data_IF_658829257973
#
_entry.id   IF_658829257973
#
_cell.length_a   1.000
_cell.length_b   1.000
_cell.length_c   1.000
_cell.angle_alpha   90.00
_cell.angle_beta   90.00
_cell.angle_gamma   90.00
#
_symmetry.space_group_name_H-M   'P 1'
#
loop_
_entity.id
_entity.type
_entity.pdbx_description
1 polymer ?
#
# COMPACT_ATOMS: atom_id res chain seq x y z
N UNK A 1 0.86 8.57 20.37
CA UNK A 1 1.38 7.56 19.38
C UNK A 1 1.54 7.00 18.53
N UNK A 2 1.17 6.95 17.37
CA UNK A 2 0.29 6.34 16.53
C UNK A 2 1.03 5.30 16.45
N UNK A 3 -0.46 4.07 15.98
CA UNK A 3 -0.25 2.56 16.13
C UNK A 3 0.45 1.91 14.89
N UNK A 4 1.88 1.72 15.31
CA UNK A 4 2.45 1.00 14.61
C UNK A 4 1.53 -0.55 15.01
N UNK A 5 1.27 -1.17 14.27
CA UNK A 5 1.41 -1.98 12.94
C UNK A 5 1.45 -1.50 11.65
N UNK A 6 2.06 -1.28 10.47
CA UNK A 6 1.98 -0.27 9.47
C UNK A 6 0.47 -1.48 8.38
N UNK A 7 -0.31 -0.80 8.14
CA UNK A 7 -1.48 -1.76 7.48
C UNK A 7 -1.82 -2.89 7.34
N UNK A 8 -2.60 -3.69 8.01
CA UNK A 8 -2.70 -4.80 7.76
C UNK A 8 -3.21 -5.93 6.84
N UNK A 9 -2.27 -6.87 6.25
CA UNK A 9 -3.47 -7.77 5.35
C UNK A 9 -4.41 -8.24 5.44
N UNK A 10 -5.21 -7.57 4.25
CA UNK A 10 -6.70 -7.38 4.48
C UNK A 10 -7.55 -5.68 4.53
N UNK A 11 -6.70 -5.06 4.80
CA UNK A 11 -7.01 -3.16 4.73
C UNK A 11 -7.14 -3.14 3.73
N UNK A 12 -8.13 -2.45 2.92
CA UNK A 12 -8.62 -1.63 1.72
C UNK A 12 -8.01 -0.38 1.71
N UNK A 13 -7.20 0.24 0.73
CA UNK A 13 -6.05 1.06 1.05
C UNK A 13 -6.43 1.47 -0.92
N UNK A 14 -6.57 3.13 -0.66
CA UNK A 14 -6.10 4.03 -2.19
C UNK A 14 -4.68 4.09 -2.37
N UNK A 15 -4.38 3.45 -3.36
CA UNK A 15 -3.12 4.13 -3.58
C UNK A 15 -3.57 5.55 -4.38
N UNK A 16 -2.03 6.19 -4.30
CA UNK A 16 -2.04 7.52 -4.62
C UNK A 16 -0.41 7.56 -5.91
N UNK A 17 -0.18 8.73 -6.30
CA UNK A 17 0.93 8.67 -7.38
C UNK A 17 2.00 8.12 -6.95
N UNK A 18 2.28 7.65 -7.39
CA UNK A 18 3.88 6.89 -6.95
C UNK A 18 4.94 8.39 -6.82
N UNK A 19 5.29 7.68 -6.12
CA UNK A 19 6.70 8.76 -5.81
C UNK A 19 7.85 8.45 -6.85
N UNK A 20 7.99 9.49 -8.04
CA UNK A 20 8.99 9.48 -8.75
C UNK A 20 10.60 9.31 -7.86
N UNK A 21 10.64 10.23 -6.90
CA UNK A 21 11.70 10.15 -6.30
C UNK A 21 12.71 9.07 -6.14
N UNK A 22 11.57 7.62 -5.59
CA UNK A 22 11.42 6.36 -5.51
C UNK A 22 12.07 5.51 -6.49
N UNK A 23 11.55 6.41 -7.91
CA UNK A 23 12.01 5.58 -9.12
C UNK A 23 13.34 4.12 -8.84
N UNK A 24 14.13 4.63 -8.57
CA UNK A 24 15.67 4.04 -8.73
C UNK A 24 15.44 2.83 -7.74
N UNK A 25 14.66 3.23 -6.95
CA UNK A 25 14.53 1.87 -5.57
C UNK A 25 13.83 0.79 -6.05
N UNK A 26 13.11 0.74 -7.23
CA UNK A 26 11.67 -0.25 -7.63
C UNK A 26 12.25 -0.69 -9.11
N UNK A 27 12.38 -2.10 -8.97
CA UNK A 27 12.57 -2.46 -10.39
C UNK A 27 11.46 -2.11 -11.50
N UNK A 28 11.96 -1.92 -12.85
CA UNK A 28 10.87 -1.85 -13.65
C UNK A 28 9.79 -2.47 -14.14
N UNK A 29 9.68 -3.59 -13.51
CA UNK A 29 8.59 -4.49 -13.50
C UNK A 29 7.51 -4.00 -12.59
N UNK A 30 7.80 -3.76 -11.29
CA UNK A 30 7.60 -3.51 -9.77
C UNK A 30 6.86 -1.85 -10.37
N UNK A 31 7.63 -0.93 -10.97
CA UNK A 31 6.77 0.04 -11.06
C UNK A 31 5.81 -0.16 -12.21
N UNK A 32 5.54 -0.65 -13.41
CA UNK A 32 5.03 -0.51 -14.38
C UNK A 32 3.83 -1.42 -13.78
N UNK A 33 3.73 -1.72 -12.47
CA UNK A 33 2.49 -2.69 -11.38
C UNK A 33 1.90 -1.69 -10.74
N UNK A 34 2.49 -0.55 -10.66
CA UNK A 34 2.23 0.55 -9.86
C UNK A 34 0.84 1.26 -10.72
N UNK A 35 -0.69 1.17 -10.13
CA UNK A 35 -1.65 2.18 -10.42
C UNK A 35 -1.59 3.21 -9.13
N UNK A 36 -1.76 4.83 -9.72
CA UNK A 36 -2.10 5.32 -8.77
C UNK A 36 -3.73 5.67 -8.72
N UNK A 37 -4.34 6.51 -7.76
CA UNK A 37 -5.73 6.67 -8.15
C UNK A 37 -6.77 5.47 -7.84
N UNK A 38 -6.33 3.92 -8.06
CA UNK A 38 -7.16 2.99 -7.92
C UNK A 38 -6.76 2.11 -6.40
N UNK A 39 -8.44 1.67 -6.04
CA UNK A 39 -8.39 0.42 -4.82
C UNK A 39 -7.75 -0.80 -4.56
N UNK A 40 -7.31 -1.46 -3.46
CA UNK A 40 -6.54 -2.52 -3.78
C UNK A 40 -7.10 -2.63 -2.06
N UNK A 41 -6.78 -4.41 -1.86
CA UNK A 41 -6.63 -4.93 -0.88
C UNK A 41 -4.45 -5.11 -0.49
N UNK A 42 -4.58 -4.99 0.68
CA UNK A 42 -3.33 -5.14 1.60
C UNK A 42 -3.21 -6.25 1.35
N UNK A 43 -2.64 -7.12 0.69
CA UNK A 43 -1.92 -8.99 0.84
C UNK A 43 -0.92 -9.72 1.86
N UNK A 44 -0.05 -8.57 2.21
CA UNK A 44 1.32 -9.04 2.82
C UNK A 44 2.31 -7.34 2.73
N UNK A 45 2.61 -7.20 3.83
CA UNK A 45 3.74 -6.38 3.76
C UNK A 45 5.24 -6.76 4.00
N UNK A 46 6.21 -6.28 3.76
CA UNK A 46 7.36 -6.79 4.24
C UNK A 46 8.70 -5.93 4.62
N UNK A 47 9.24 -5.96 5.53
CA UNK A 47 10.11 -5.06 5.98
C UNK A 47 11.58 -5.49 6.26
N UNK A 48 11.91 -6.48 5.48
CA UNK A 48 13.50 -6.56 5.46
C UNK A 48 14.24 -5.32 5.34
N UNK A 49 14.04 -4.72 3.80
CA UNK A 49 14.93 -3.61 3.44
C UNK A 49 14.05 -2.48 3.24
N UNK A 50 13.24 -1.87 4.31
CA UNK A 50 12.36 -0.82 3.91
C UNK A 50 10.68 -1.47 4.00
N UNK A 51 9.92 -0.55 4.87
CA UNK A 51 7.99 -1.14 4.48
C UNK A 51 7.64 -0.86 3.59
N UNK A 52 7.32 -2.39 2.85
CA UNK A 52 6.29 -1.85 1.50
C UNK A 52 5.41 -3.11 1.65
N UNK A 53 4.41 -2.83 0.83
CA UNK A 53 3.18 -3.70 0.68
C UNK A 53 2.37 -3.95 -0.57
N UNK A 54 2.68 -5.10 -0.73
CA UNK A 54 1.82 -5.78 -1.53
C UNK A 54 0.34 -5.66 -1.60
N UNK A 55 -0.24 -4.98 -2.66
CA UNK A 55 -1.68 -4.55 -2.80
C UNK A 55 -2.14 -4.96 -4.11
N UNK A 56 -3.00 -6.25 -3.96
CA UNK A 56 -4.44 -6.75 -5.26
C UNK A 56 -4.68 -5.67 -5.25
N UNK A 57 -5.13 -5.37 -6.90
CA UNK A 57 -5.84 -4.39 -7.45
C UNK A 57 -7.20 -5.10 -7.86
N UNK A 58 -8.09 -4.33 -8.20
CA UNK A 58 -9.97 -5.17 -8.56
C UNK A 58 -9.18 -5.82 -9.84
N UNK A 59 -9.07 -5.66 -10.66
CA UNK A 59 -8.27 -6.91 -12.01
C UNK A 59 -7.14 -7.61 -11.51
N UNK A 60 -6.83 -7.85 -10.34
CA UNK A 60 -6.52 -9.05 -9.66
C UNK A 60 -5.28 -9.02 -10.08
N UNK A 61 -4.07 -7.93 -10.88
CA UNK A 61 -2.68 -7.64 -10.44
C UNK A 61 -2.33 -7.42 -9.06
N UNK A 62 -1.21 -7.23 -8.38
CA UNK A 62 -0.76 -7.66 -7.38
C UNK A 62 0.38 -5.96 -7.70
N UNK A 63 0.23 -4.72 -7.12
CA UNK A 63 1.68 -3.88 -7.23
C UNK A 63 1.96 -3.68 -5.43
N UNK A 64 3.22 -3.56 -5.91
CA UNK A 64 4.34 -3.24 -4.51
C UNK A 64 4.01 -2.08 -4.34
N UNK A 65 3.71 -1.00 -2.59
CA UNK A 65 3.89 0.14 -2.94
C UNK A 65 4.90 0.52 -1.60
N UNK A 66 5.11 1.57 -1.66
CA UNK A 66 5.73 2.23 -0.27
C UNK A 66 4.46 2.61 1.30
N UNK A 67 4.31 2.71 1.81
CA UNK A 67 3.34 3.05 3.07
C UNK A 67 3.02 4.54 2.82
N UNK A 68 3.76 5.51 2.26
CA UNK A 68 3.72 6.94 1.44
C UNK A 68 2.82 7.14 0.68
N UNK A 69 2.90 5.95 -0.52
CA UNK A 69 1.46 5.70 -1.49
C UNK A 69 0.54 5.05 -1.25
N UNK A 70 0.41 4.90 -0.05
CA UNK A 70 -1.07 4.19 0.65
C UNK A 70 -1.68 4.89 1.55
N UNK A 71 -3.08 5.53 1.33
CA UNK A 71 -3.75 5.68 2.00
C UNK A 71 -5.03 4.62 2.60
N UNK A 72 -4.81 4.45 4.06
CA UNK A 72 -5.52 3.60 4.46
C UNK A 72 -6.98 4.42 4.26
N UNK A 73 -8.06 3.72 3.67
CA UNK A 73 -9.41 3.85 4.67
C UNK A 73 -9.27 3.43 5.65
N UNK A 74 -9.15 4.47 6.32
CA UNK A 74 -9.72 3.80 8.02
C UNK A 74 -11.17 3.40 7.78
N UNK A 75 -11.66 2.22 7.85
CA UNK A 75 -13.23 2.28 8.61
C UNK A 75 -13.10 2.64 10.01
N UNK A 76 -12.77 3.71 10.30
CA UNK A 76 -12.92 4.40 12.12
C UNK A 76 -13.41 3.89 12.60
N UNK A 77 -13.71 2.84 13.09
CA UNK A 77 -14.76 1.68 14.11
C UNK A 77 -14.65 3.25 15.82
N UNK A 78 -15.73 3.32 15.42
CA UNK A 78 -16.00 4.35 16.66
C UNK A 78 -15.93 3.28 17.89
N UNK A 79 -15.11 3.12 18.67
CA UNK A 79 -15.11 2.71 19.93
C UNK A 79 -16.47 3.06 21.00
N UNK A 80 -17.46 1.88 20.55
CA UNK A 80 -18.37 1.86 21.69
C UNK A 80 -17.82 2.16 23.14
N UNK A 81 -18.12 2.96 23.81
CA UNK A 81 -18.01 3.13 25.21
C UNK A 81 -19.31 3.41 25.74
#
# INVERSE_FOLDING_TARGET
MESYPPLKPGTVVQTTEPNQAMRDEWTDEGWASKRAGVRGTVIVHHDSHGLCYDVRHEDGTIGCYDPSELQGVEESTPTTA
#
